data_IF_410184416105
#
_entry.id   IF_410184416105
#
_cell.length_a   1.000
_cell.length_b   1.000
_cell.length_c   1.000
_cell.angle_alpha   90.00
_cell.angle_beta   90.00
_cell.angle_gamma   90.00
#
_symmetry.space_group_name_H-M   'P 1'
#
loop_
_entity.id
_entity.type
_entity.pdbx_description
1 polymer ?
#
# COMPACT_ATOMS: atom_id res chain seq x y z
N UNK A 1 2.96 10.40 -25.35
CA UNK A 1 1.78 10.33 -25.91
C UNK A 1 1.31 9.48 -25.31
N UNK A 2 -0.48 9.65 -24.80
CA UNK A 2 -0.91 8.63 -24.32
C UNK A 2 -0.94 7.01 -24.97
N UNK A 3 -1.53 7.54 -26.68
CA UNK A 3 -1.45 6.17 -27.45
C UNK A 3 0.02 5.05 -27.69
N UNK A 4 0.87 5.94 -27.05
CA UNK A 4 2.21 5.04 -27.00
C UNK A 4 2.27 4.13 -25.71
N UNK A 5 1.49 4.51 -24.57
CA UNK A 5 1.68 3.82 -23.43
C UNK A 5 0.34 2.94 -22.98
N UNK A 6 -0.91 3.06 -23.55
CA UNK A 6 -2.09 2.64 -23.93
C UNK A 6 -1.48 0.94 -24.25
N UNK A 7 -1.80 -0.25 -23.95
CA UNK A 7 -1.78 -1.56 -24.34
C UNK A 7 0.06 -1.54 -24.25
N UNK A 8 0.94 -1.00 -23.20
CA UNK A 8 1.83 -1.47 -23.11
C UNK A 8 1.92 -2.77 -22.22
N UNK A 9 2.77 -3.96 -22.35
CA UNK A 9 2.88 -4.59 -20.76
C UNK A 9 4.57 -3.88 -19.76
N UNK A 10 3.69 -3.80 -18.50
CA UNK A 10 4.44 -3.65 -17.48
C UNK A 10 4.75 -4.45 -16.82
N UNK A 11 5.82 -5.50 -17.08
CA UNK A 11 5.94 -7.10 -15.66
C UNK A 11 4.51 -8.05 -15.59
N UNK A 12 3.71 -7.79 -16.65
CA UNK A 12 2.90 -8.87 -17.11
C UNK A 12 1.65 -8.28 -16.70
N UNK A 13 1.35 -6.39 -16.72
CA UNK A 13 -0.06 -6.13 -16.92
C UNK A 13 0.16 -5.16 -17.86
N UNK A 14 -1.35 -5.05 -18.72
CA UNK A 14 -1.47 -4.63 -19.38
C UNK A 14 -2.14 -3.25 -19.59
N UNK A 15 -1.30 -2.33 -19.76
CA UNK A 15 -2.25 -0.95 -19.45
C UNK A 15 -3.49 -0.63 -19.74
N UNK A 16 -4.19 -0.39 -19.27
CA UNK A 16 -5.55 -0.15 -19.80
C UNK A 16 -5.91 1.32 -19.83
N UNK A 17 -5.90 2.07 -19.16
CA UNK A 17 -5.94 3.36 -18.72
C UNK A 17 -4.55 4.24 -18.08
N UNK A 18 -4.87 6.08 -18.95
CA UNK A 18 -3.53 6.65 -18.15
C UNK A 18 -4.57 7.79 -17.57
N UNK A 19 -3.94 7.76 -16.41
CA UNK A 19 -4.57 9.28 -15.88
C UNK A 19 -3.51 10.69 -16.40
N UNK A 20 -4.35 11.73 -16.19
CA UNK A 20 -3.85 12.84 -16.92
C UNK A 20 -3.96 14.14 -16.19
N UNK A 21 -2.91 14.71 -15.09
CA UNK A 21 -2.85 15.04 -14.29
C UNK A 21 -2.15 16.93 -14.82
N UNK A 22 -2.44 17.55 -13.73
CA UNK A 22 -1.39 18.65 -13.74
C UNK A 22 -0.19 18.76 -13.48
N UNK A 23 0.70 18.99 -14.08
CA UNK A 23 2.31 18.94 -13.45
C UNK A 23 3.01 19.82 -12.32
N UNK A 24 3.16 19.04 -11.02
CA UNK A 24 3.20 19.61 -10.18
C UNK A 24 4.49 20.74 -10.18
N UNK A 25 4.57 21.74 -9.29
CA UNK A 25 5.93 22.20 -9.45
C UNK A 25 6.69 21.81 -7.74
N UNK A 26 7.30 20.38 -8.17
CA UNK A 26 7.36 19.70 -6.42
C UNK A 26 8.83 20.63 -6.07
N UNK A 27 8.75 21.55 -5.03
CA UNK A 27 9.84 21.99 -4.07
C UNK A 27 10.44 20.77 -3.13
N UNK A 28 9.84 19.67 -2.41
CA UNK A 28 10.08 19.10 -1.91
C UNK A 28 9.40 17.60 -1.75
N UNK A 29 9.96 16.70 -1.20
CA UNK A 29 9.20 15.20 -1.15
C UNK A 29 9.24 14.51 0.16
N UNK A 30 8.26 13.85 0.35
CA UNK A 30 8.26 13.28 1.89
C UNK A 30 7.15 11.85 1.69
N UNK A 31 7.54 11.07 2.45
CA UNK A 31 7.08 9.50 2.87
C UNK A 31 5.86 9.63 3.45
N UNK A 32 4.97 9.46 3.57
CA UNK A 32 3.39 9.27 4.58
C UNK A 32 2.65 7.68 4.66
N UNK A 33 2.37 7.01 5.85
CA UNK A 33 1.61 5.84 5.62
C UNK A 33 0.91 6.32 6.72
N UNK A 34 -0.54 5.10 6.98
CA UNK A 34 -0.96 4.06 8.02
C UNK A 34 -1.26 2.81 7.35
N UNK A 35 -0.54 2.02 8.46
CA UNK A 35 -0.96 0.38 8.40
C UNK A 35 -1.33 -0.05 9.60
N UNK A 36 -1.82 -1.46 9.35
CA UNK A 36 -2.19 -1.99 10.52
C UNK A 36 -0.99 -2.97 10.93
N UNK A 37 -0.26 -2.69 11.63
CA UNK A 37 0.84 -3.20 12.25
C UNK A 37 0.69 -4.05 13.50
N UNK A 38 0.39 -5.87 12.22
CA UNK A 38 0.08 -7.10 13.00
C UNK A 38 0.78 -7.22 13.95
N UNK A 39 2.33 -7.01 14.43
CA UNK A 39 3.02 -7.55 15.38
C UNK A 39 2.47 -6.93 17.00
N UNK A 40 2.24 -5.49 17.32
CA UNK A 40 2.15 -4.88 17.98
C UNK A 40 0.31 -4.94 18.18
N UNK A 41 -0.17 -5.37 17.02
CA UNK A 41 -1.70 -5.31 17.23
C UNK A 41 -2.68 -3.82 17.01
N UNK A 42 -2.03 -3.03 16.69
CA UNK A 42 -1.99 -1.70 16.56
C UNK A 42 -1.82 -0.80 15.38
N UNK A 43 -2.79 0.13 15.28
CA UNK A 43 -2.37 0.66 13.63
C UNK A 43 -0.68 1.57 13.96
N UNK A 44 -0.14 1.66 13.42
CA UNK A 44 1.01 2.37 13.15
C UNK A 44 1.05 3.51 11.75
N UNK A 45 1.44 4.78 12.09
CA UNK A 45 2.00 5.27 11.08
C UNK A 45 3.27 5.72 11.07
N UNK A 46 3.62 5.75 9.63
CA UNK A 46 5.13 6.03 9.33
C UNK A 46 5.28 7.42 8.64
N UNK A 47 6.12 8.14 9.05
CA UNK A 47 6.81 9.55 8.20
C UNK A 47 7.67 9.87 8.27
N UNK A 48 8.19 10.12 6.72
CA UNK A 48 9.52 10.75 6.52
C UNK A 48 9.76 12.22 6.01
N UNK A 49 10.41 12.88 6.00
CA UNK A 49 11.03 14.09 5.08
C UNK A 49 12.04 12.91 3.85
N UNK A 50 12.28 12.02 4.11
CA UNK A 50 13.18 11.60 2.86
C UNK A 50 12.23 10.81 2.11
N UNK A 51 11.56 11.23 1.11
CA UNK A 51 9.98 10.73 0.18
C UNK A 51 10.67 10.03 -1.30
N UNK A 52 9.83 9.98 -2.11
CA UNK A 52 10.71 9.59 -3.52
C UNK A 52 11.05 8.40 -3.61
N UNK A 53 11.67 7.80 -2.78
CA UNK A 53 12.28 6.26 -2.54
C UNK A 53 11.24 4.82 -1.87
N UNK A 54 11.75 4.29 -1.61
CA UNK A 54 11.45 2.97 -1.18
C UNK A 54 11.56 3.31 0.48
N UNK A 55 10.60 3.06 1.39
CA UNK A 55 10.96 3.37 2.61
C UNK A 55 11.69 2.33 3.61
N UNK A 56 11.46 1.20 3.09
CA UNK A 56 12.17 0.30 3.12
C UNK A 56 13.71 0.31 3.06
N UNK A 57 14.05 0.65 2.00
CA UNK A 57 15.76 1.52 2.20
C UNK A 57 15.97 2.49 2.97
N UNK A 58 14.74 3.60 3.51
CA UNK A 58 15.19 4.39 4.68
C UNK A 58 15.77 4.10 5.77
N UNK A 59 14.47 2.77 5.63
CA UNK A 59 14.72 2.54 7.13
C UNK A 59 15.76 1.39 7.27
N UNK A 60 16.59 0.92 6.43
CA UNK A 60 17.88 -0.13 7.03
C UNK A 60 19.07 0.91 6.56
N UNK A 61 19.08 2.35 5.89
CA UNK A 61 20.01 2.95 5.75
C UNK A 61 20.28 4.06 6.58
N UNK A 62 18.84 4.74 6.96
CA UNK A 62 18.76 5.60 7.99
C UNK A 62 17.64 5.68 8.89
N UNK A 63 17.35 4.89 9.61
CA UNK A 63 16.24 4.38 10.74
C UNK A 63 15.90 5.65 11.85
N UNK A 64 16.74 6.73 11.59
CA UNK A 64 15.98 7.73 12.40
C UNK A 64 15.37 8.96 11.56
N UNK A 65 15.66 8.95 9.86
CA UNK A 65 14.70 9.48 9.44
C UNK A 65 13.54 9.01 9.08
N UNK A 66 12.64 7.83 9.68
CA UNK A 66 11.54 7.01 9.59
C UNK A 66 11.25 7.51 11.15
N UNK A 67 10.11 8.25 10.89
CA UNK A 67 9.16 8.10 12.62
C UNK A 67 8.22 6.70 12.44
N UNK A 68 8.29 6.40 14.02
CA UNK A 68 7.10 5.10 13.93
C UNK A 68 6.01 6.06 15.16
N UNK A 69 5.18 5.90 14.82
CA UNK A 69 3.98 6.65 15.59
C UNK A 69 2.44 5.76 15.67
N UNK A 70 2.22 5.41 16.92
CA UNK A 70 1.71 4.15 17.35
C UNK A 70 0.42 5.04 17.48
N UNK A 71 -0.93 4.82 16.75
CA UNK A 71 -2.37 5.19 16.93
C UNK A 71 -2.75 4.78 17.63
N UNK A 72 -3.88 5.24 18.20
CA UNK A 72 -5.33 4.99 19.74
C UNK A 72 -6.32 4.77 18.70
N UNK A 73 -6.65 3.13 19.03
CA UNK A 73 -7.83 3.20 17.84
C UNK A 73 -8.87 3.73 17.83
N UNK A 74 -9.21 3.99 19.29
CA UNK A 74 -10.42 4.92 19.92
C UNK A 74 -10.18 6.37 19.44
N UNK A 75 -9.15 7.06 19.53
CA UNK A 75 -8.83 8.59 19.59
C UNK A 75 -8.47 8.62 17.44
N UNK A 76 -7.86 7.88 17.22
CA UNK A 76 -7.37 7.90 15.94
C UNK A 76 -6.16 9.11 15.82
N UNK A 77 -6.01 10.00 14.71
CA UNK A 77 -5.32 11.03 13.98
C UNK A 77 -5.58 12.21 14.37
N UNK A 78 -6.41 12.82 15.06
CA UNK A 78 -6.78 14.09 15.15
C UNK A 78 -5.76 15.55 14.94
N UNK A 79 -5.83 16.60 15.52
CA UNK A 79 -5.20 17.58 14.81
C UNK A 79 -3.43 17.86 15.68
N UNK A 80 -3.71 17.37 16.84
CA UNK A 80 -2.37 17.64 17.96
C UNK A 80 -1.85 15.99 17.41
N UNK A 81 -2.07 15.00 17.08
CA UNK A 81 -1.67 13.70 17.05
C UNK A 81 -1.03 13.67 15.64
N UNK A 82 -1.52 14.36 14.63
CA UNK A 82 -0.77 14.51 13.19
C UNK A 82 -0.04 15.23 13.40
N UNK A 83 -0.07 16.34 14.12
CA UNK A 83 1.50 17.37 14.12
C UNK A 83 1.72 16.79 14.81
N UNK A 84 2.20 15.88 15.88
CA UNK A 84 3.46 15.33 16.09
C UNK A 84 3.72 14.10 15.25
N UNK A 85 2.74 13.12 14.54
CA UNK A 85 3.20 12.72 13.60
C UNK A 85 4.28 13.66 12.57
N UNK A 86 3.76 14.82 12.02
CA UNK A 86 4.56 15.49 11.21
C UNK A 86 5.97 15.83 11.94
N UNK A 87 5.78 16.61 13.20
CA UNK A 87 7.09 16.95 13.65
C UNK A 87 7.65 15.56 14.03
N UNK A 88 7.83 14.17 13.96
CA UNK A 88 8.21 13.19 14.33
C UNK A 88 9.37 12.65 13.13
N UNK A 89 8.65 13.22 12.16
CA UNK A 89 9.19 13.00 10.57
C UNK A 89 10.11 13.72 10.18
N UNK A 90 9.75 14.58 10.98
CA UNK A 90 11.02 15.66 10.25
C UNK A 90 10.92 16.47 9.36
N UNK A 91 9.35 16.45 8.80
CA UNK A 91 8.76 17.19 7.96
C UNK A 91 9.20 19.20 8.51
N UNK A 92 9.65 20.02 7.12
CA UNK A 92 10.08 21.38 7.43
C UNK A 92 8.65 22.17 7.84
N UNK A 93 9.54 23.30 8.64
CA UNK A 93 8.11 24.07 9.17
C UNK A 93 6.95 24.59 8.31
N UNK A 94 7.21 24.63 6.91
CA UNK A 94 7.03 25.11 5.35
C UNK A 94 5.68 24.03 5.11
N UNK A 95 6.00 22.96 5.49
CA UNK A 95 4.82 21.50 4.73
C UNK A 95 3.94 21.39 6.23
N UNK A 96 4.98 21.49 7.70
CA UNK A 96 4.25 20.38 8.65
C UNK A 96 2.65 21.20 8.56
N UNK A 97 1.73 22.23 8.63
CA UNK A 97 0.35 22.56 8.58
C UNK A 97 -0.23 21.72 7.83
N UNK A 98 0.08 21.45 6.60
CA UNK A 98 -0.01 21.09 5.44
C UNK A 98 -0.79 20.38 5.08
N UNK A 99 0.57 18.95 6.25
CA UNK A 99 0.93 17.77 5.93
C UNK A 99 -0.02 17.21 7.45
N UNK A 100 0.00 17.95 8.32
CA UNK A 100 -0.75 17.37 9.38
C UNK A 100 -2.64 17.52 8.56
N UNK A 101 -2.94 18.57 7.93
CA UNK A 101 -4.37 18.42 7.50
C UNK A 101 -4.39 17.16 6.79
N UNK A 102 -3.37 17.10 5.37
CA UNK A 102 -3.54 16.14 4.54
C UNK A 102 -3.52 14.68 6.09
N UNK A 103 -2.70 14.27 6.82
CA UNK A 103 -2.44 13.16 7.84
C UNK A 103 -3.91 13.12 8.28
N UNK A 104 -4.30 13.68 8.72
CA UNK A 104 -6.27 13.90 9.55
C UNK A 104 -6.68 13.16 8.51
N UNK A 105 -6.64 13.80 7.09
CA UNK A 105 -7.67 13.76 6.00
C UNK A 105 -7.59 11.74 5.67
N UNK A 106 -5.98 11.32 5.67
CA UNK A 106 -5.97 10.29 5.19
C UNK A 106 -6.47 9.05 6.61
N UNK A 107 -6.31 9.62 7.73
CA UNK A 107 -6.94 9.11 8.70
C UNK A 107 -8.57 8.56 8.53
N UNK A 108 -9.13 9.59 7.96
CA UNK A 108 -10.54 9.16 8.35
C UNK A 108 -11.02 8.36 6.47
N UNK A 109 -9.55 8.36 5.63
CA UNK A 109 -10.03 7.38 4.41
C UNK A 109 -9.64 6.13 4.79
N UNK A 110 -8.41 5.75 5.52
CA UNK A 110 -7.71 4.63 6.23
C UNK A 110 -9.20 3.82 7.29
N UNK A 111 -9.59 4.52 8.24
CA UNK A 111 -11.10 4.05 8.92
C UNK A 111 -12.21 3.94 8.11
N UNK A 112 -12.54 4.99 7.39
CA UNK A 112 -13.97 5.04 6.29
C UNK A 112 -13.98 3.84 5.31
N UNK A 113 -12.60 3.14 5.27
CA UNK A 113 -12.68 2.34 3.99
C UNK A 113 -12.23 0.95 4.69
N UNK A 114 -12.32 0.94 5.72
CA UNK A 114 -11.59 -0.51 6.66
C UNK A 114 -10.18 -0.92 5.60
N UNK A 115 -9.60 0.12 5.71
CA UNK A 115 -8.06 -0.03 5.10
C UNK A 115 -7.33 -0.24 5.87
N UNK A 116 -6.51 -1.65 5.71
CA UNK A 116 -5.24 -2.22 5.79
C UNK A 116 -3.73 -1.38 5.49
N UNK A 117 -3.39 -0.59 4.56
CA UNK A 117 -2.75 -0.17 4.54
C UNK A 117 -3.50 1.73 4.17
N UNK A 118 -2.50 3.12 3.98
CA UNK A 118 -3.00 3.85 3.39
C UNK A 118 -1.48 4.46 2.80
N UNK A 119 -0.80 4.78 1.94
CA UNK A 119 0.24 5.38 1.72
C UNK A 119 0.29 6.15 0.73
N UNK A 120 1.22 7.36 0.90
CA UNK A 120 0.96 8.44 -0.13
C UNK A 120 2.85 8.60 -0.02
N UNK A 121 3.50 8.71 -1.43
CA UNK A 121 4.42 8.41 -1.43
C UNK A 121 4.56 8.99 -3.28
N UNK A 122 5.01 10.19 -3.52
CA UNK A 122 5.59 11.34 -2.77
C UNK A 122 4.18 11.77 -2.04
N UNK A 123 4.23 12.58 -0.54
CA UNK A 123 3.31 13.78 -0.21
C UNK A 123 4.43 14.91 -0.69
N UNK A 124 3.76 15.45 -1.57
CA UNK A 124 4.92 17.24 -1.71
C UNK A 124 4.67 18.47 -1.18
N UNK A 125 5.49 18.81 -1.21
CA UNK A 125 5.70 20.63 -0.87
C UNK A 125 5.82 21.29 -2.46
N UNK A 126 4.47 21.99 -2.53
CA UNK A 126 5.01 22.38 -3.85
C UNK A 126 5.68 23.77 -3.97
N UNK A 127 6.01 24.68 -4.86
CA UNK A 127 6.83 26.25 -4.90
C UNK A 127 5.64 26.69 -3.88
N UNK A 128 4.43 26.49 -4.65
CA UNK A 128 3.59 27.90 -3.90
C UNK A 128 3.10 27.54 -2.82
N UNK A 129 4.06 26.66 -1.73
CA UNK A 129 3.40 26.40 -0.63
C UNK A 129 2.61 25.41 -0.21
N UNK A 130 2.19 25.16 -0.82
CA UNK A 130 0.83 23.80 -1.00
C UNK A 130 1.21 22.08 -0.71
N UNK A 131 0.57 20.90 0.26
CA UNK A 131 1.05 19.79 0.46
C UNK A 131 0.00 19.39 -0.44
N UNK A 132 0.62 18.34 -0.97
CA UNK A 132 -0.38 17.47 -2.30
C UNK A 132 0.23 16.00 -2.20
N UNK A 133 -0.96 15.10 -2.06
CA UNK A 133 -0.57 13.63 -2.15
C UNK A 133 -0.60 13.61 -3.63
N UNK A 134 0.91 13.27 -4.21
CA UNK A 134 0.57 13.39 -5.42
C UNK A 134 0.91 12.19 -6.13
N UNK A 135 1.02 10.65 -5.32
CA UNK A 135 1.05 9.48 -5.41
C UNK A 135 0.39 8.82 -4.19
N UNK A 136 -0.61 8.10 -4.14
CA UNK A 136 -1.45 7.19 -3.22
C UNK A 136 -1.44 5.84 -3.69
N UNK A 137 -1.26 4.94 -2.24
CA UNK A 137 -1.66 3.38 -2.47
C UNK A 137 -2.51 2.93 -1.14
N UNK A 138 -3.84 2.94 -1.65
CA UNK A 138 -4.57 1.83 -0.99
C UNK A 138 -5.12 0.55 -0.56
N UNK A 139 -4.59 -0.37 0.26
CA UNK A 139 -5.14 -1.64 0.62
C UNK A 139 -6.09 -1.35 1.45
N UNK A 140 -7.26 -2.54 0.98
CA UNK A 140 -8.58 -2.74 1.85
C UNK A 140 -8.43 -3.90 2.46
N UNK A 141 -9.20 -3.80 3.51
CA UNK A 141 -9.67 -5.60 3.95
C UNK A 141 -10.71 -5.91 3.10
N UNK A 142 -10.37 -6.96 2.56
CA UNK A 142 -11.51 -8.10 1.87
C UNK A 142 -12.29 -8.41 2.34
N UNK A 143 -11.99 -8.67 3.92
CA UNK A 143 -13.25 -9.15 4.32
C UNK A 143 -14.17 -8.13 5.31
N UNK A 144 -13.85 -6.86 5.05
CA UNK A 144 -15.13 -5.97 5.18
C UNK A 144 -15.79 -5.28 3.85
N UNK A 145 -15.45 -6.08 2.71
CA UNK A 145 -16.16 -5.87 1.42
C UNK A 145 -17.50 -5.66 1.63
N UNK A 146 -18.14 -6.91 1.97
CA UNK A 146 -19.50 -6.75 2.85
C UNK A 146 -20.43 -5.67 2.74
N UNK A 147 -19.45 -4.61 3.87
CA UNK A 147 -20.04 -3.36 3.96
C UNK A 147 -19.39 -2.26 3.27
N UNK A 148 -18.11 -2.52 2.16
CA UNK A 148 -17.90 -1.23 1.68
C UNK A 148 -18.76 -1.14 0.02
N UNK A 149 -18.59 0.01 0.28
CA UNK A 149 -19.15 0.36 -1.32
C UNK A 149 -18.00 0.99 -2.30
N UNK A 150 -17.33 -0.75 -2.60
CA UNK A 150 -16.36 -0.55 -3.66
C UNK A 150 -16.69 -0.71 -4.93
N UNK A 151 -18.15 -1.00 -5.57
CA UNK A 151 -18.02 -0.92 -7.20
C UNK A 151 -17.72 -0.07 -8.35
N UNK A 152 -17.57 1.27 -7.44
CA UNK A 152 -17.21 2.19 -8.02
C UNK A 152 -15.39 2.39 -8.28
N UNK A 153 -14.89 1.26 -7.33
CA UNK A 153 -13.33 1.45 -7.50
C UNK A 153 -13.06 -0.05 -7.88
N UNK A 154 -14.45 -0.67 -8.37
CA UNK A 154 -14.06 -2.27 -9.10
C UNK A 154 -13.29 -1.68 -10.20
N UNK A 155 -11.63 -2.02 -10.85
CA UNK A 155 -11.23 -2.14 -11.90
C UNK A 155 -11.43 -3.25 -12.74
N UNK A 156 -11.93 -3.42 -14.07
CA UNK A 156 -12.12 -4.51 -14.67
C UNK A 156 -10.78 -5.18 -14.50
N UNK A 157 -11.12 -6.71 -13.76
CA UNK A 157 -10.27 -8.08 -14.06
C UNK A 157 -8.60 -7.41 -13.64
N UNK A 158 -8.48 -7.34 -12.38
CA UNK A 158 -6.73 -7.81 -12.10
C UNK A 158 -7.04 -9.19 -11.35
N UNK A 159 -5.87 -9.65 -11.63
CA UNK A 159 -5.76 -10.85 -11.34
C UNK A 159 -5.33 -11.97 -12.50
N UNK A 160 -5.04 -13.03 -12.11
CA UNK A 160 -4.60 -14.56 -12.98
C UNK A 160 -5.79 -14.87 -13.70
N UNK A 161 -6.21 -15.02 -15.14
CA UNK A 161 -7.48 -15.49 -15.53
C UNK A 161 -7.69 -16.86 -14.37
N UNK A 162 -7.39 -17.44 -14.08
CA UNK A 162 -7.31 -18.88 -13.04
C UNK A 162 -7.69 -18.86 -11.34
N UNK A 163 -7.06 -17.31 -11.34
CA UNK A 163 -7.23 -16.59 -9.82
C UNK A 163 -8.77 -16.31 -10.16
N UNK A 164 -9.06 -15.81 -10.91
CA UNK A 164 -10.50 -14.96 -11.10
C UNK A 164 -11.86 -16.21 -11.02
N UNK A 165 -11.43 -17.02 -12.02
CA UNK A 165 -12.64 -18.39 -12.31
C UNK A 165 -12.22 -19.40 -10.64
N UNK A 166 -11.02 -19.39 -10.45
CA UNK A 166 -10.94 -20.18 -8.75
C UNK A 166 -12.11 -19.25 -7.63
N UNK A 167 -11.83 -17.96 -7.20
CA UNK A 167 -12.52 -16.92 -6.66
C UNK A 167 -13.97 -17.12 -6.85
N UNK A 168 -13.97 -17.25 -8.04
CA UNK A 168 -15.52 -17.26 -8.47
C UNK A 168 -16.50 -18.70 -7.86
N UNK A 169 -15.24 -19.85 -7.82
CA UNK A 169 -16.03 -21.08 -7.52
C UNK A 169 -16.01 -20.99 -5.86
N UNK A 170 -15.66 -20.20 -4.82
CA UNK A 170 -15.26 -20.12 -3.69
C UNK A 170 -13.99 -20.74 -3.28
N UNK A 171 -13.04 -20.93 -4.14
CA UNK A 171 -11.75 -21.65 -4.45
C UNK A 171 -10.48 -20.50 -4.44
N UNK A 172 -9.39 -20.58 -3.02
CA UNK A 172 -8.55 -20.03 -3.05
C UNK A 172 -7.29 -20.92 -4.05
N UNK A 173 -6.77 -20.01 -4.84
CA UNK A 173 -5.72 -20.27 -5.49
C UNK A 173 -4.85 -19.77 -5.62
N UNK A 174 -3.45 -20.18 -6.03
CA UNK A 174 -2.54 -19.31 -6.13
C UNK A 174 -1.32 -19.63 -7.51
N UNK A 175 -1.18 -18.49 -8.90
CA UNK A 175 -0.43 -19.54 -9.17
C UNK A 175 0.91 -19.39 -9.11
N UNK A 176 1.64 -20.43 -9.13
CA UNK A 176 3.39 -20.71 -8.80
C UNK A 176 4.08 -21.14 -9.81
N UNK A 177 5.06 -20.55 -10.47
CA UNK A 177 6.06 -22.00 -11.58
C UNK A 177 6.43 -23.12 -10.98
N UNK A 178 6.19 -23.81 -11.60
CA UNK A 178 6.52 -25.29 -11.61
C UNK A 178 5.47 -26.74 -12.54
N UNK A 179 6.11 -27.63 -11.77
CA UNK A 179 5.51 -29.02 -12.50
C UNK A 179 4.39 -29.77 -11.60
N UNK A 180 4.24 -29.05 -10.41
CA UNK A 180 3.38 -29.99 -9.72
C UNK A 180 2.31 -29.28 -9.09
N UNK A 181 0.96 -29.43 -9.67
CA UNK A 181 -0.30 -28.93 -8.99
C UNK A 181 -0.35 -29.69 -7.42
N UNK A 182 -1.11 -28.41 -6.34
CA UNK A 182 -1.27 -29.20 -5.00
C UNK A 182 -2.76 -28.68 -4.99
N UNK A 183 -3.57 -29.21 -4.19
CA UNK A 183 -5.06 -29.45 -3.75
C UNK A 183 -5.04 -30.03 -2.20
N UNK A 184 -5.79 -29.34 -1.48
CA UNK A 184 -5.80 -29.35 -0.07
C UNK A 184 -6.68 -28.58 0.18
N UNK A 185 -6.98 -29.39 1.41
CA UNK A 185 -7.80 -28.10 2.64
C UNK A 185 -7.01 -27.75 3.63
N UNK A 186 -7.81 -26.18 4.23
CA UNK A 186 -6.69 -25.28 4.38
C UNK A 186 -5.00 -25.01 4.11
N UNK A 187 -5.37 -23.70 4.11
CA UNK A 187 -4.09 -22.59 3.77
C UNK A 187 -2.59 -23.35 4.26
N UNK A 188 -3.04 -23.89 5.88
CA UNK A 188 -1.80 -24.32 6.86
C UNK A 188 -1.24 -25.49 6.25
N UNK A 189 -1.67 -26.59 5.69
CA UNK A 189 -1.89 -27.56 5.04
C UNK A 189 -1.43 -27.89 3.56
N UNK A 190 -1.95 -26.79 3.28
CA UNK A 190 -1.50 -26.45 1.85
C UNK A 190 0.08 -25.96 1.53
N UNK A 191 0.42 -24.97 2.56
CA UNK A 191 1.64 -24.44 1.99
C UNK A 191 2.92 -25.43 2.97
N UNK A 192 2.35 -26.63 3.93
CA UNK A 192 3.48 -27.69 4.13
C UNK A 192 3.51 -28.26 3.29
N UNK A 193 2.67 -28.83 2.75
CA UNK A 193 2.17 -29.57 1.50
C UNK A 193 3.23 -29.02 0.02
N UNK A 194 3.32 -28.07 0.11
CA UNK A 194 4.15 -27.48 -0.33
C UNK A 194 5.45 -27.50 -0.49
N UNK A 195 5.93 -27.20 1.11
CA UNK A 195 6.96 -27.37 1.34
C UNK A 195 7.84 -28.43 0.85
N UNK A 196 7.36 -29.83 1.72
CA UNK A 196 7.37 -30.90 1.57
C UNK A 196 7.97 -31.22 0.14
N UNK A 197 6.72 -30.60 -0.64
CA UNK A 197 7.10 -31.53 -2.32
C UNK A 197 8.15 -30.57 -3.00
N UNK A 198 8.23 -29.35 -2.59
CA UNK A 198 9.90 -28.32 -3.22
C UNK A 198 10.56 -29.02 -2.80
N UNK A 199 10.96 -29.27 -1.15
CA UNK A 199 12.11 -30.16 -0.21
C UNK A 199 12.27 -31.43 -1.51
N UNK A 200 11.31 -32.40 -1.83
CA UNK A 200 11.68 -33.33 -2.04
C UNK A 200 12.24 -33.28 -3.66
N UNK A 201 11.51 -32.59 -4.48
CA UNK A 201 11.78 -31.92 -5.67
C UNK A 201 14.02 -31.18 -5.81
N UNK A 202 14.02 -30.80 -4.66
CA UNK A 202 15.51 -30.23 -4.95
C UNK A 202 16.56 -31.12 -4.93
N UNK A 203 16.34 -32.35 -4.95
CA UNK A 203 16.96 -33.58 -4.72
C UNK A 203 16.84 -34.32 -6.74
N UNK A 204 16.04 -33.73 -7.20
CA UNK A 204 15.47 -33.93 -8.52
C UNK A 204 15.89 -32.98 -9.66
N UNK A 205 16.40 -31.57 -9.49
CA UNK A 205 17.09 -30.47 -10.35
C UNK A 205 15.78 -29.49 -9.72
N UNK A 206 14.80 -29.35 -9.08
CA UNK A 206 13.63 -28.30 -8.91
C UNK A 206 12.53 -28.37 -9.12
#
# INVERSE_FOLDING_TARGET
KAAQILGMDIKGHTVHRVLVEEASEIAEEYYFSFLLDRANRTFLSICSAEGGMEIEEVAATNPEAVAKVAIDALKGAPADVAADIVAQGKLPAAAAAGAAEVVTKLWDVFVGKDATLVEVNPLILTKDGRVVALDGKVTLDENAEFRQDLDSLASAAEGDPLEVAAKAKGLNYVKLDGEVGIIGNGAGLVMSTLDVVAYAGQAHGG
#
